data_IF_067732450499
#
_entry.id   IF_067732450499
#
_cell.length_a   1.000
_cell.length_b   1.000
_cell.length_c   1.000
_cell.angle_alpha   90.00
_cell.angle_beta   90.00
_cell.angle_gamma   90.00
#
_symmetry.space_group_name_H-M   'P 1'
#
loop_
_entity.id
_entity.type
_entity.pdbx_description
1 polymer ?
#
# COMPACT_ATOMS: atom_id res chain seq x y z
N UNK A 1 14.54 26.63 -15.45
CA UNK A 1 13.97 24.92 -15.53
C UNK A 1 14.08 23.96 -14.56
N UNK A 2 13.04 24.28 -13.52
CA UNK A 2 13.55 23.03 -12.49
C UNK A 2 13.10 21.47 -13.35
N UNK A 3 13.72 20.27 -13.11
CA UNK A 3 13.69 19.42 -13.74
C UNK A 3 12.13 18.63 -12.95
N UNK A 4 11.02 18.63 -13.84
CA UNK A 4 9.93 17.97 -13.41
C UNK A 4 10.15 16.59 -13.45
N UNK A 5 10.87 15.65 -12.90
CA UNK A 5 11.37 14.02 -12.77
C UNK A 5 11.15 13.58 -11.76
N UNK A 6 10.47 12.28 -11.24
CA UNK A 6 10.36 11.34 -10.54
C UNK A 6 11.52 11.54 -9.48
N UNK A 7 11.66 10.89 -8.26
CA UNK A 7 12.76 10.82 -7.69
C UNK A 7 14.11 9.85 -8.25
N UNK A 8 13.38 8.89 -9.68
CA UNK A 8 14.44 8.45 -10.17
C UNK A 8 15.13 9.03 -11.01
N UNK A 9 14.75 10.07 -11.91
CA UNK A 9 15.52 11.33 -12.52
C UNK A 9 15.23 11.03 -13.86
N UNK A 10 14.90 10.07 -14.27
CA UNK A 10 14.23 9.50 -15.88
C UNK A 10 12.80 9.84 -16.37
N UNK A 11 11.56 9.69 -14.91
CA UNK A 11 10.26 9.28 -16.02
C UNK A 11 9.59 11.16 -15.40
N UNK A 12 9.14 11.77 -16.10
CA UNK A 12 8.20 12.62 -15.40
C UNK A 12 7.07 12.55 -14.39
N UNK A 13 7.11 13.45 -13.48
CA UNK A 13 6.59 13.17 -12.01
C UNK A 13 4.58 12.64 -12.51
N UNK A 14 4.10 13.45 -13.57
CA UNK A 14 2.74 13.02 -14.02
C UNK A 14 2.54 11.72 -14.51
N UNK A 15 3.65 11.13 -15.20
CA UNK A 15 3.60 9.54 -16.00
C UNK A 15 3.90 8.90 -14.65
N UNK A 16 5.15 8.98 -13.74
CA UNK A 16 4.86 8.50 -12.39
C UNK A 16 3.62 8.22 -11.56
N UNK A 17 2.83 9.37 -11.55
CA UNK A 17 1.43 9.07 -10.85
C UNK A 17 0.57 8.52 -11.55
N UNK A 18 0.53 9.01 -12.49
CA UNK A 18 -0.85 7.87 -13.72
C UNK A 18 -0.46 6.11 -13.24
N UNK A 19 0.87 5.55 -13.69
CA UNK A 19 1.20 4.28 -13.64
C UNK A 19 0.94 3.93 -12.15
N UNK A 20 1.27 4.18 -11.15
CA UNK A 20 1.11 4.14 -9.77
C UNK A 20 -0.20 4.17 -9.22
N UNK A 21 -1.20 5.10 -9.88
CA UNK A 21 -2.57 5.02 -9.86
C UNK A 21 -3.45 3.48 -10.61
N UNK A 22 -2.66 3.55 -12.15
CA UNK A 22 -3.03 2.61 -12.11
C UNK A 22 -2.91 1.16 -11.78
N UNK A 23 -1.46 0.80 -11.11
CA UNK A 23 -1.58 -0.08 -10.22
C UNK A 23 -2.42 -0.50 -8.93
N UNK A 24 -2.83 0.60 -8.16
CA UNK A 24 -3.43 1.19 -7.17
C UNK A 24 -5.03 0.11 -7.35
N UNK A 25 -5.48 0.75 -8.77
CA UNK A 25 -6.71 0.33 -8.96
C UNK A 25 -6.77 -1.31 -9.00
N UNK A 26 -5.61 -1.65 -9.79
CA UNK A 26 -5.63 -2.98 -10.08
C UNK A 26 -5.66 -3.63 -9.06
N UNK A 27 -4.79 -3.36 -7.44
CA UNK A 27 -4.38 -3.89 -6.30
C UNK A 27 -5.72 -3.40 -6.02
N UNK A 28 -6.45 -2.23 -5.78
CA UNK A 28 -8.33 -2.60 -5.61
C UNK A 28 -9.13 -3.49 -5.91
N UNK A 29 -8.82 -3.75 -7.55
CA UNK A 29 -9.76 -4.65 -7.51
C UNK A 29 -9.33 -6.08 -7.41
N UNK A 30 -8.02 -6.72 -7.12
CA UNK A 30 -7.27 -7.78 -6.98
C UNK A 30 -7.99 -7.93 -5.18
N UNK A 31 -8.36 -7.11 -4.44
CA UNK A 31 -8.66 -6.82 -2.73
C UNK A 31 -10.35 -7.59 -3.05
N UNK A 32 -11.06 -6.33 -4.24
CA UNK A 32 -12.33 -6.71 -4.42
C UNK A 32 -12.48 -8.63 -4.39
N UNK A 33 -11.84 -9.15 -5.39
CA UNK A 33 -12.22 -10.51 -6.13
C UNK A 33 -11.40 -10.93 -4.98
N UNK A 34 -10.65 -11.08 -4.03
CA UNK A 34 -9.98 -11.82 -3.09
C UNK A 34 -11.17 -12.01 -2.05
N UNK A 35 -11.59 -10.63 -1.82
CA UNK A 35 -12.70 -10.50 -0.55
C UNK A 35 -14.21 -11.26 -0.94
N UNK A 36 -14.30 -11.69 -2.23
CA UNK A 36 -15.24 -12.08 -2.79
C UNK A 36 -15.56 -13.22 -3.23
N UNK A 37 -14.07 -13.71 -3.56
CA UNK A 37 -14.47 -15.12 -4.17
C UNK A 37 -13.74 -15.95 -3.41
N UNK A 38 -12.16 -16.01 -2.76
CA UNK A 38 -11.58 -16.27 -1.85
C UNK A 38 -11.54 -16.00 -0.76
N UNK A 39 -12.06 -15.29 0.04
CA UNK A 39 -12.11 -15.07 1.20
C UNK A 39 -13.04 -16.30 2.29
N UNK A 40 -12.52 -16.74 3.16
CA UNK A 40 -13.24 -17.99 3.76
C UNK A 40 -13.59 -16.97 5.35
N UNK A 41 -12.92 -15.88 5.76
CA UNK A 41 -13.54 -15.01 6.42
C UNK A 41 -14.70 -14.76 6.77
N UNK A 42 -14.99 -14.44 8.35
CA UNK A 42 -16.87 -13.53 8.16
C UNK A 42 -17.01 -12.67 7.14
N UNK A 43 -18.15 -12.47 7.35
CA UNK A 43 -19.05 -12.03 6.23
C UNK A 43 -18.53 -10.53 6.67
N UNK A 44 -18.13 -10.04 7.77
CA UNK A 44 -17.74 -8.79 8.18
C UNK A 44 -16.40 -8.34 7.12
N UNK A 45 -15.33 -9.09 7.37
CA UNK A 45 -13.80 -8.98 7.19
C UNK A 45 -14.09 -9.03 5.42
N UNK A 46 -15.35 -9.37 4.56
CA UNK A 46 -15.35 -9.81 3.12
C UNK A 46 -16.33 -8.51 2.99
N UNK A 47 -16.87 -7.77 3.81
CA UNK A 47 -17.35 -6.64 3.75
C UNK A 47 -16.62 -5.38 3.76
N UNK A 48 -15.47 -5.35 4.07
CA UNK A 48 -14.28 -4.18 4.93
C UNK A 48 -13.61 -4.61 3.81
N UNK A 49 -13.20 -5.91 2.99
CA UNK A 49 -11.96 -5.74 1.95
C UNK A 49 -12.55 -5.69 0.92
N UNK A 50 -13.94 -5.37 0.59
CA UNK A 50 -14.69 -4.94 -0.58
C UNK A 50 -14.76 -3.35 -0.55
N UNK A 51 -15.55 -2.34 0.11
CA UNK A 51 -15.18 -1.49 0.73
C UNK A 51 -13.96 -0.51 0.41
N UNK A 52 -12.29 -1.09 1.32
CA UNK A 52 -11.11 -1.16 0.43
C UNK A 52 -10.48 -1.08 -0.65
N UNK A 53 -11.48 -2.20 -1.66
CA UNK A 53 -11.03 -1.92 -2.66
C UNK A 53 -11.63 -1.11 -3.14
N UNK A 54 -12.92 -0.98 -3.20
CA UNK A 54 -13.73 0.08 -4.09
C UNK A 54 -12.82 1.74 -4.06
N UNK A 55 -12.22 1.90 -2.55
CA UNK A 55 -11.54 3.15 -2.12
C UNK A 55 -10.80 3.25 -2.63
N UNK A 56 -9.88 1.97 -2.56
CA UNK A 56 -8.68 1.78 -3.78
C UNK A 56 -9.19 2.19 -5.49
N UNK A 57 -9.38 2.13 -5.61
CA UNK A 57 -10.36 2.10 -7.07
C UNK A 57 -10.64 3.36 -7.34
N UNK A 58 -11.05 4.01 -6.35
CA UNK A 58 -11.59 5.20 -6.86
C UNK A 58 -10.83 6.24 -6.64
N UNK A 59 -9.59 6.21 -5.45
CA UNK A 59 -8.52 6.78 -5.39
C UNK A 59 -7.99 7.36 -6.32
N UNK A 60 -7.57 6.01 -7.33
CA UNK A 60 -6.58 5.52 -8.14
C UNK A 60 -7.45 6.26 -9.43
N UNK A 61 -8.72 5.91 -9.90
CA UNK A 61 -9.28 7.10 -10.70
C UNK A 61 -9.03 8.09 -10.85
N UNK A 62 -9.52 8.66 -9.69
CA UNK A 62 -9.39 10.25 -9.10
C UNK A 62 -7.70 10.98 -9.59
N UNK A 63 -6.89 10.00 -8.82
CA UNK A 63 -5.21 10.60 -9.36
C UNK A 63 -5.22 10.56 -10.91
N UNK A 64 -5.61 9.63 -11.46
CA UNK A 64 -5.50 9.93 -13.19
C UNK A 64 -5.93 11.16 -13.48
N UNK A 65 -7.77 11.30 -13.35
CA UNK A 65 -8.16 12.27 -13.15
C UNK A 65 -7.76 13.88 -13.30
N UNK A 66 -7.22 14.07 -12.24
CA UNK A 66 -6.34 15.06 -11.28
C UNK A 66 -5.38 15.44 -12.29
N UNK A 67 -4.42 14.07 -13.16
CA UNK A 67 -3.52 14.75 -13.62
C UNK A 67 -3.69 15.05 -14.87
N UNK A 68 -4.82 14.38 -15.71
CA UNK A 68 -5.59 14.91 -17.37
C UNK A 68 -5.79 16.13 -17.05
N UNK A 69 -6.89 16.33 -15.95
CA UNK A 69 -7.64 18.04 -15.98
C UNK A 69 -6.41 18.94 -15.51
N UNK A 70 -5.27 18.75 -14.73
CA UNK A 70 -3.98 19.57 -14.28
C UNK A 70 -5.26 19.88 -12.79
N UNK A 71 -6.06 19.01 -12.12
CA UNK A 71 -6.55 19.92 -10.74
C UNK A 71 -5.92 19.69 -9.60
N UNK A 72 -4.82 19.79 -9.03
CA UNK A 72 -4.23 19.53 -7.84
C UNK A 72 -5.47 19.38 -6.96
N UNK A 73 -6.77 19.54 -6.53
CA UNK A 73 -7.24 19.54 -5.48
C UNK A 73 -7.94 17.75 -5.97
N UNK A 74 -8.01 17.58 -6.94
CA UNK A 74 -8.30 16.01 -7.00
C UNK A 74 -7.16 15.17 -6.83
N UNK A 75 -6.38 15.31 -6.40
CA UNK A 75 -5.27 14.67 -5.69
C UNK A 75 -5.35 14.12 -4.29
N UNK A 76 -6.28 14.68 -3.67
CA UNK A 76 -6.35 14.69 -2.33
C UNK A 76 -6.95 13.05 -1.86
N UNK A 77 -7.71 12.79 -3.19
CA UNK A 77 -8.41 11.27 -2.61
C UNK A 77 -7.36 9.98 -2.31
N UNK A 78 -6.36 9.90 -3.32
CA UNK A 78 -5.20 9.01 -3.42
C UNK A 78 -4.20 9.66 -2.08
N UNK A 79 -3.74 11.02 -2.27
CA UNK A 79 -2.60 11.48 -0.84
C UNK A 79 -3.35 10.94 0.07
N UNK A 80 -4.91 11.22 0.57
CA UNK A 80 -5.14 10.53 2.02
C UNK A 80 -5.16 9.13 2.37
N UNK A 81 -5.65 8.47 1.11
CA UNK A 81 -5.57 7.16 1.19
C UNK A 81 -4.06 6.36 1.32
N UNK A 82 -2.83 6.91 0.86
CA UNK A 82 -1.56 6.37 0.93
C UNK A 82 -1.27 7.10 2.82
N UNK A 83 -1.46 7.96 3.17
CA UNK A 83 -1.11 9.00 3.73
C UNK A 83 -1.66 7.78 5.45
N UNK A 84 -3.05 7.57 4.93
CA UNK A 84 -3.79 6.41 5.69
C UNK A 84 -3.06 4.92 5.80
N UNK A 85 -3.01 4.91 4.95
CA UNK A 85 -1.88 3.36 4.79
C UNK A 85 -1.06 3.38 5.19
N UNK A 86 -0.19 4.41 5.11
CA UNK A 86 1.14 4.69 5.65
C UNK A 86 0.86 4.80 6.92
N UNK A 87 -0.01 4.99 7.86
CA UNK A 87 -0.09 5.54 9.05
C UNK A 87 -0.18 3.86 9.78
N UNK A 88 -0.96 3.30 9.13
CA UNK A 88 -1.42 1.74 9.19
C UNK A 88 -0.09 0.79 9.38
N UNK A 89 0.56 1.25 8.41
CA UNK A 89 1.41 0.10 8.28
C UNK A 89 2.29 0.74 9.29
N UNK A 90 2.85 1.18 9.49
CA UNK A 90 4.07 1.71 11.09
C UNK A 90 2.98 1.55 12.30
N UNK A 91 1.65 1.48 12.32
CA UNK A 91 0.82 0.69 13.28
C UNK A 91 1.18 -0.25 14.09
N UNK A 92 1.13 -1.40 12.42
CA UNK A 92 1.43 -2.77 12.39
C UNK A 92 2.75 -2.80 12.65
N UNK A 93 3.43 -2.14 12.31
CA UNK A 93 5.25 -2.24 12.37
C UNK A 93 5.88 -2.21 13.92
N UNK A 94 4.64 -1.60 14.68
CA UNK A 94 4.69 -1.04 15.80
C UNK A 94 4.59 -2.62 16.52
N UNK A 95 3.43 -2.86 16.57
CA UNK A 95 2.74 -3.50 17.22
C UNK A 95 3.78 -5.39 16.86
N UNK A 96 4.08 -5.48 15.21
CA UNK A 96 4.81 -6.51 15.00
C UNK A 96 6.54 -6.44 16.31
N UNK A 97 6.75 -5.48 16.07
CA UNK A 97 8.07 -5.48 17.35
C UNK A 97 7.97 -5.38 18.57
N UNK A 98 6.59 -4.99 18.97
CA UNK A 98 6.05 -5.29 20.44
C UNK A 98 5.83 -6.89 20.46
N UNK A 99 5.10 -7.35 19.45
CA UNK A 99 5.20 -8.90 19.79
C UNK A 99 6.48 -9.42 18.95
N UNK A 100 7.57 -8.99 18.88
CA UNK A 100 8.72 -9.89 18.88
C UNK A 100 9.08 -9.79 19.91
N UNK A 101 9.24 -8.55 20.99
CA UNK A 101 9.71 -8.41 22.61
C UNK A 101 9.12 -8.83 23.15
N UNK A 102 7.73 -9.61 23.22
CA UNK A 102 6.91 -9.82 24.40
C UNK A 102 6.26 -11.63 23.81
N UNK A 103 6.66 -12.63 24.82
CA UNK A 103 6.06 -13.28 25.14
C UNK A 103 4.64 -13.98 24.33
N UNK A 104 3.50 -12.99 25.20
CA UNK A 104 2.21 -12.48 24.87
C UNK A 104 1.64 -12.16 23.41
N UNK A 105 1.90 -12.29 22.34
CA UNK A 105 1.64 -11.55 21.27
C UNK A 105 0.47 -12.33 21.07
N UNK A 106 -0.87 -11.41 20.31
CA UNK A 106 -2.19 -12.69 19.87
C UNK A 106 -1.50 -13.09 18.49
N UNK A 107 -1.11 -12.55 18.04
CA UNK A 107 0.17 -13.14 16.81
C UNK A 107 0.93 -14.55 16.63
N UNK A 108 1.97 -14.40 17.73
CA UNK A 108 2.36 -15.48 18.41
C UNK A 108 1.15 -17.01 18.87
N UNK A 109 0.58 -16.34 19.76
CA UNK A 109 -0.36 -16.86 20.21
C UNK A 109 -1.53 -17.97 18.55
N UNK A 110 -1.86 -17.22 17.75
CA UNK A 110 -2.63 -17.44 16.67
C UNK A 110 -1.68 -18.54 15.80
N UNK A 111 -0.89 -17.98 15.76
CA UNK A 111 0.46 -18.71 14.79
C UNK A 111 0.93 -20.21 15.82
N UNK A 112 1.18 -20.24 17.55
CA UNK A 112 1.05 -21.37 18.06
C UNK A 112 -0.05 -22.40 17.74
N UNK A 113 -1.32 -21.71 18.00
CA UNK A 113 -2.46 -22.78 17.43
C UNK A 113 -2.51 -23.62 16.68
N UNK A 114 -2.39 -22.56 15.21
CA UNK A 114 -2.65 -23.43 14.25
C UNK A 114 -1.43 -24.03 13.47
N UNK A 115 0.06 -24.20 14.34
CA UNK A 115 1.06 -25.12 14.34
C UNK A 115 0.21 -26.11 15.37
N UNK A 116 -0.26 -25.94 16.47
CA UNK A 116 -1.10 -27.34 17.02
C UNK A 116 -2.22 -28.13 16.52
N UNK A 117 -2.33 -27.31 15.72
CA UNK A 117 -4.02 -27.63 14.76
C UNK A 117 -3.22 -28.51 13.80
N UNK A 118 -2.06 -28.10 13.05
CA UNK A 118 -1.92 -28.73 11.83
C UNK A 118 -0.35 -29.77 12.11
N UNK A 119 -0.87 -30.75 12.12
CA UNK A 119 -0.22 -32.17 12.27
C UNK A 119 0.83 -32.56 11.55
N UNK A 120 1.06 -32.19 10.19
CA UNK A 120 1.83 -32.35 9.29
C UNK A 120 2.92 -30.69 9.20
N UNK A 121 2.83 -30.22 9.45
CA UNK A 121 3.20 -28.60 10.08
C UNK A 121 3.88 -28.89 11.33
N UNK A 122 3.83 -29.71 12.48
CA UNK A 122 4.02 -29.86 13.10
C UNK A 122 5.34 -31.05 12.97
N UNK A 123 5.13 -32.57 12.39
CA UNK A 123 6.03 -33.20 11.36
C UNK A 123 7.01 -32.72 11.21
N UNK A 124 7.02 -31.53 10.07
CA UNK A 124 7.56 -31.19 9.58
C UNK A 124 8.96 -30.21 9.96
N UNK A 125 8.30 -29.58 11.19
CA UNK A 125 9.35 -28.72 12.13
C UNK A 125 10.32 -29.65 13.05
N UNK A 126 9.41 -30.56 13.52
CA UNK A 126 10.58 -32.08 14.38
C UNK A 126 11.67 -32.78 13.07
N UNK A 127 10.76 -32.88 11.84
CA UNK A 127 11.84 -33.26 10.67
C UNK A 127 13.04 -32.12 10.59
N UNK A 128 12.94 -30.92 11.00
CA UNK A 128 13.87 -30.51 10.41
C UNK A 128 14.48 -29.50 12.07
N UNK A 129 14.20 -29.89 13.15
CA UNK A 129 15.02 -29.68 14.09
C UNK A 129 14.60 -28.29 14.91
N UNK A 130 13.43 -27.97 14.43
CA UNK A 130 12.81 -26.63 15.20
C UNK A 130 11.94 -26.77 15.77
N UNK A 131 12.03 -25.50 16.80
CA UNK A 131 11.24 -25.47 17.78
C UNK A 131 9.69 -24.82 17.48
N UNK A 132 8.96 -25.10 18.09
CA UNK A 132 7.53 -24.33 17.42
C UNK A 132 7.94 -22.96 17.58
N UNK A 133 8.67 -22.33 19.36
CA UNK A 133 8.59 -21.18 19.63
C UNK A 133 9.59 -20.15 18.20
N UNK A 134 10.95 -21.18 18.02
CA UNK A 134 12.37 -20.77 16.81
C UNK A 134 11.23 -20.42 15.53
N UNK A 135 10.35 -21.44 15.05
CA UNK A 135 9.41 -21.03 14.05
C UNK A 135 8.69 -19.56 14.19
N UNK A 136 7.70 -19.49 15.07
CA UNK A 136 7.05 -18.31 15.16
C UNK A 136 7.75 -17.50 15.38
N UNK A 137 8.75 -16.94 15.82
CA UNK A 137 9.88 -16.00 16.43
C UNK A 137 10.07 -15.45 14.59
N UNK A 138 10.43 -16.68 14.24
CA UNK A 138 11.35 -16.66 12.57
C UNK A 138 10.36 -16.27 11.81
N UNK A 139 9.02 -16.70 11.54
CA UNK A 139 7.76 -16.08 10.58
C UNK A 139 7.29 -14.60 11.13
N UNK A 140 7.47 -14.31 12.36
CA UNK A 140 7.52 -12.64 12.92
C UNK A 140 8.62 -11.59 12.60
N UNK A 141 9.43 -12.23 12.38
CA UNK A 141 10.80 -11.83 12.11
C UNK A 141 10.56 -11.26 10.61
N UNK A 142 10.03 -12.20 9.83
CA UNK A 142 10.05 -12.35 8.54
C UNK A 142 8.95 -11.31 8.02
N UNK A 143 7.90 -11.14 8.71
CA UNK A 143 6.53 -10.45 8.49
C UNK A 143 6.84 -8.69 8.61
N UNK A 144 7.85 -8.96 10.21
CA UNK A 144 8.50 -7.59 10.38
C UNK A 144 9.45 -6.90 9.10
N UNK A 145 9.56 -7.54 8.25
CA UNK A 145 11.10 -7.22 7.34
C UNK A 145 10.10 -6.73 6.47
N UNK A 146 8.93 -7.73 5.81
CA UNK A 146 7.92 -7.71 4.59
C UNK A 146 7.54 -6.19 5.17
N UNK A 147 6.66 -6.13 6.60
CA UNK A 147 5.88 -4.68 6.64
C UNK A 147 6.94 -3.53 6.52
N UNK A 148 8.01 -3.77 7.08
CA UNK A 148 9.22 -2.38 6.88
C UNK A 148 9.46 -1.73 5.25
N UNK A 149 9.63 -3.37 4.48
CA UNK A 149 9.88 -2.65 3.07
C UNK A 149 8.64 -2.44 2.45
N UNK A 150 7.21 -2.73 2.66
CA UNK A 150 5.62 -2.20 2.02
C UNK A 150 6.00 -0.97 2.67
N UNK A 151 5.90 -0.52 3.79
CA UNK A 151 6.50 0.88 4.30
C UNK A 151 6.52 1.79 3.46
N UNK A 152 8.25 1.76 3.21
CA UNK A 152 9.06 2.08 1.95
C UNK A 152 8.74 2.63 0.73
N UNK A 153 7.43 1.41 0.62
CA UNK A 153 7.02 1.50 -1.01
C UNK A 153 5.88 2.34 -0.89
N UNK A 154 5.06 2.02 0.20
CA UNK A 154 4.03 3.32 0.80
C UNK A 154 4.21 4.82 0.72
N UNK A 155 5.66 5.14 1.29
CA UNK A 155 5.86 6.37 1.04
C UNK A 155 6.96 6.86 0.08
N UNK A 156 7.22 5.62 -0.65
CA UNK A 156 7.55 6.69 -2.16
C UNK A 156 6.24 6.70 -3.02
N UNK A 157 5.48 5.61 -3.26
CA UNK A 157 4.11 6.28 -3.50
C UNK A 157 3.53 7.15 -3.28
N UNK A 158 3.23 7.70 -2.14
CA UNK A 158 3.46 8.80 -1.59
C UNK A 158 4.10 10.15 -1.73
N UNK A 159 5.25 9.85 -1.86
CA UNK A 159 6.15 10.90 -1.99
C UNK A 159 5.84 11.57 -3.57
N UNK A 160 5.43 10.58 -4.51
CA UNK A 160 5.30 10.60 -5.97
C UNK A 160 3.73 11.25 -6.07
N UNK A 161 2.91 11.13 -5.71
CA UNK A 161 1.82 12.08 -5.80
C UNK A 161 1.64 13.15 -5.06
N UNK A 162 2.26 13.63 -3.83
CA UNK A 162 2.27 14.48 -3.93
C UNK A 162 3.70 15.59 -4.68
N UNK A 163 4.51 14.98 -5.13
CA UNK A 163 5.09 15.83 -5.66
C UNK A 163 4.39 16.30 -7.22
N UNK A 164 3.58 15.42 -7.37
CA UNK A 164 2.56 15.61 -8.68
C UNK A 164 1.90 16.64 -8.38
N UNK A 165 1.06 16.43 -6.83
CA UNK A 165 -0.03 17.82 -6.58
C UNK A 165 1.13 19.04 -6.13
N UNK A 166 2.25 19.10 -5.79
CA UNK A 166 3.04 19.91 -5.73
C UNK A 166 3.66 20.72 -7.45
N UNK A 167 3.65 19.88 -8.79
CA UNK A 167 3.88 20.53 -9.67
C UNK A 167 1.96 20.78 -10.06
N UNK A 168 1.11 20.34 -10.20
CA UNK A 168 0.09 20.83 -10.23
C UNK A 168 -0.26 22.37 -9.73
N UNK A 169 0.09 22.53 -8.63
CA UNK A 169 -0.17 23.46 -8.28
C UNK A 169 0.76 24.51 -8.42
N UNK A 170 2.14 23.97 -8.63
CA UNK A 170 2.92 25.04 -9.43
C UNK A 170 2.59 25.88 -10.49
N UNK A 171 1.78 24.53 -11.23
CA UNK A 171 1.11 24.59 -12.52
C UNK A 171 0.06 26.06 -12.76
N UNK A 172 -0.97 25.71 -11.69
CA UNK A 172 -2.01 26.55 -11.47
C UNK A 172 -1.97 28.10 -11.24
N UNK A 173 -0.67 28.26 -10.25
CA UNK A 173 -0.18 29.37 -9.46
C UNK A 173 0.33 30.14 -10.59
N UNK A 174 1.05 29.77 -11.54
CA UNK A 174 1.63 30.65 -12.46
C UNK A 174 0.72 30.95 -13.89
N UNK A 175 -0.57 30.95 -14.13
CA UNK A 175 -1.41 31.69 -14.57
C UNK A 175 -2.01 30.72 -15.71
N UNK A 176 -1.11 29.08 -16.09
CA UNK A 176 -1.53 28.35 -17.07
C UNK A 176 -2.58 27.93 -17.37
N UNK A 177 -3.82 28.60 -17.90
CA UNK A 177 -4.82 27.93 -17.98
C UNK A 177 -5.13 26.79 -18.57
N UNK A 178 -5.98 25.96 -18.82
CA UNK A 178 -6.28 24.36 -19.34
C UNK A 178 -5.67 24.68 -21.39
N UNK A 179 -6.00 25.70 -21.78
CA UNK A 179 -5.74 26.13 -23.50
C UNK A 179 -4.23 25.81 -23.48
N UNK A 180 -3.30 26.25 -22.37
CA UNK A 180 -1.99 25.72 -22.72
C UNK A 180 -1.52 24.53 -23.00
N UNK A 181 -2.09 23.46 -23.61
CA UNK A 181 -1.58 22.40 -23.27
C UNK A 181 -1.48 21.65 -24.74
N UNK A 182 -1.97 22.18 -25.75
CA UNK A 182 -1.75 21.41 -27.11
C UNK A 182 -0.38 21.31 -27.23
N UNK A 183 0.52 22.67 -27.11
CA UNK A 183 1.48 23.24 -27.86
C UNK A 183 2.74 22.43 -27.38
N UNK A 184 2.46 21.70 -26.19
CA UNK A 184 3.52 21.17 -25.06
C UNK A 184 3.71 19.55 -25.48
N UNK A 185 2.80 18.97 -25.94
CA UNK A 185 3.16 17.62 -26.48
C UNK A 185 3.66 16.68 -25.51
N UNK A 186 3.31 16.47 -24.06
CA UNK A 186 3.34 15.77 -23.20
C UNK A 186 2.31 14.86 -22.43
#
# INVERSE_FOLDING_TARGET
MRNDVCCCGFVPVSIGSRLLSLLTMIGGALVIYNSTCRSHGSTTYRCIGIVVGVVLCVAGATAVAAVKMRKPRAMFPVIGVQSIAALFSLLYIAAFIFACVTDDSNVAGGLRAECEKSPDLRRQLEDAGLSIEKFVTSVEVVICIILFILFFVMFWFFTIHYSTYKFLKDFESKGFGPAAVDSYGV
#
